data_IF_112383997976
#
_entry.id   IF_112383997976
#
_cell.length_a   1.000
_cell.length_b   1.000
_cell.length_c   1.000
_cell.angle_alpha   90.00
_cell.angle_beta   90.00
_cell.angle_gamma   90.00
#
_symmetry.space_group_name_H-M   'P 1'
#
loop_
_entity.id
_entity.type
_entity.pdbx_description
1 polymer ?
#
# COMPACT_ATOMS: atom_id res chain seq x y z
N UNK A 1 -2.42 7.14 -13.27
CA UNK A 1 -1.30 6.79 -12.39
C UNK A 1 -2.39 4.89 -11.58
N UNK A 2 -3.17 5.44 -10.86
CA UNK A 2 -3.95 3.96 -10.16
C UNK A 2 -4.41 2.96 -11.29
N UNK A 3 -5.53 3.86 -12.02
CA UNK A 3 -5.66 3.09 -13.10
C UNK A 3 -4.98 2.24 -14.04
N UNK A 4 -3.80 2.76 -14.55
CA UNK A 4 -2.75 2.34 -15.04
C UNK A 4 -2.36 1.19 -14.55
N UNK A 5 -1.63 1.01 -13.07
CA UNK A 5 -1.15 0.01 -12.40
C UNK A 5 -2.10 -1.31 -11.83
N UNK A 6 -3.75 -0.87 -11.79
CA UNK A 6 -4.28 -1.95 -11.63
C UNK A 6 -4.48 -2.54 -12.87
N UNK A 7 -4.75 -2.19 -13.98
CA UNK A 7 -4.92 -2.24 -15.26
C UNK A 7 -3.41 -3.70 -15.78
N UNK A 8 -2.51 -3.11 -15.48
CA UNK A 8 -0.95 -3.52 -15.59
C UNK A 8 -0.38 -2.64 -17.04
N UNK A 9 -1.11 -1.96 -17.31
CA UNK A 9 -0.80 -0.50 -18.42
C UNK A 9 0.97 -0.42 -18.27
N UNK A 10 1.63 -0.84 -18.85
CA UNK A 10 3.24 -0.82 -17.54
C UNK A 10 3.45 0.42 -19.10
N UNK A 11 2.97 0.58 -20.36
CA UNK A 11 2.92 1.97 -21.26
C UNK A 11 2.70 2.83 -20.37
N UNK A 12 1.64 3.21 -19.84
CA UNK A 12 0.82 4.66 -19.76
C UNK A 12 1.19 4.53 -18.42
N UNK A 13 2.06 3.66 -17.28
CA UNK A 13 2.95 3.69 -16.50
C UNK A 13 4.09 4.61 -16.25
N UNK A 14 4.95 3.84 -17.67
CA UNK A 14 6.09 4.66 -17.93
C UNK A 14 6.00 6.19 -18.65
N UNK A 15 4.66 6.46 -19.03
CA UNK A 15 4.51 7.76 -19.60
C UNK A 15 4.16 8.54 -18.52
N UNK A 16 3.83 8.36 -17.64
CA UNK A 16 3.13 9.11 -16.66
C UNK A 16 4.52 9.41 -15.64
N UNK A 17 5.28 8.46 -15.56
CA UNK A 17 6.67 8.61 -14.83
C UNK A 17 8.07 9.17 -15.27
N UNK A 18 7.77 9.36 -16.38
CA UNK A 18 8.69 9.73 -17.40
C UNK A 18 8.27 11.66 -17.85
N UNK A 19 6.81 11.84 -17.37
CA UNK A 19 6.35 13.31 -17.23
C UNK A 19 7.12 13.94 -15.89
N UNK A 20 7.12 12.96 -14.97
CA UNK A 20 7.42 13.11 -13.39
C UNK A 20 7.31 12.55 -12.29
N UNK A 21 8.61 11.96 -11.84
CA UNK A 21 7.94 10.85 -10.60
C UNK A 21 7.79 11.33 -9.39
N UNK A 22 6.57 11.36 -8.89
CA UNK A 22 6.46 11.63 -7.36
C UNK A 22 6.61 10.77 -6.68
N UNK A 23 6.99 11.62 -5.81
CA UNK A 23 8.01 10.93 -4.11
C UNK A 23 6.87 10.87 -2.87
N UNK A 24 5.42 11.53 -3.38
CA UNK A 24 4.18 11.15 -2.71
C UNK A 24 3.66 9.94 -3.02
N UNK A 25 4.07 9.20 -4.37
CA UNK A 25 3.65 8.12 -4.40
C UNK A 25 4.28 7.10 -5.30
N UNK A 26 6.10 6.49 -4.75
CA UNK A 26 6.41 6.13 -4.98
C UNK A 26 6.54 4.90 -4.75
N UNK A 27 5.19 4.09 -4.01
CA UNK A 27 5.05 2.48 -3.72
C UNK A 27 3.93 1.84 -4.67
N UNK A 28 2.87 2.78 -4.98
CA UNK A 28 1.53 2.73 -6.66
C UNK A 28 2.87 2.70 -7.63
N UNK A 29 4.00 3.48 -7.66
CA UNK A 29 4.41 4.03 -9.07
C UNK A 29 6.09 2.61 -9.35
N UNK A 30 6.18 2.17 -7.99
CA UNK A 30 7.41 0.91 -8.27
C UNK A 30 6.09 -0.20 -8.71
N UNK A 31 4.97 -0.37 -8.39
CA UNK A 31 4.49 -1.66 -8.55
C UNK A 31 3.87 -1.55 -10.11
N UNK A 32 3.96 -0.50 -10.57
CA UNK A 32 3.62 -0.16 -12.04
C UNK A 32 4.84 -0.17 -12.64
N UNK A 33 5.99 0.14 -12.11
CA UNK A 33 7.36 -0.06 -12.76
C UNK A 33 8.04 -1.42 -12.98
N UNK A 34 7.36 -2.52 -12.11
CA UNK A 34 7.63 -3.61 -11.57
C UNK A 34 7.08 -4.67 -12.57
N UNK A 35 5.72 -4.15 -13.26
CA UNK A 35 4.81 -4.64 -14.29
C UNK A 35 5.46 -4.23 -15.80
N UNK A 36 5.83 -3.38 -15.95
CA UNK A 36 6.41 -2.56 -17.15
C UNK A 36 7.54 -3.09 -17.40
N UNK A 37 8.25 -3.61 -16.40
CA UNK A 37 9.88 -4.09 -16.50
C UNK A 37 9.46 -5.60 -17.50
N UNK A 38 8.36 -6.51 -16.18
CA UNK A 38 8.20 -7.36 -16.70
C UNK A 38 7.82 -7.76 -18.23
N UNK A 39 7.54 -6.66 -18.74
CA UNK A 39 6.45 -6.65 -20.20
C UNK A 39 7.74 -6.05 -20.89
N UNK A 40 8.60 -5.78 -20.58
CA UNK A 40 10.12 -5.21 -21.51
C UNK A 40 9.47 -3.68 -22.10
N UNK A 41 8.79 -3.18 -21.34
CA UNK A 41 8.27 -1.19 -21.72
C UNK A 41 9.63 -0.94 -22.03
N UNK A 42 10.00 -0.03 -23.37
CA UNK A 42 11.12 0.53 -22.87
C UNK A 42 11.19 1.70 -22.35
N UNK A 43 12.46 1.89 -21.79
CA UNK A 43 12.76 2.98 -20.89
C UNK A 43 12.37 2.59 -19.01
N UNK A 44 11.25 1.02 -18.80
CA UNK A 44 10.88 0.96 -17.59
C UNK A 44 11.95 0.37 -16.52
N UNK A 45 12.90 -0.17 -17.41
CA UNK A 45 14.70 -0.38 -16.41
C UNK A 45 15.25 0.75 -15.83
N UNK A 46 15.22 2.06 -16.32
CA UNK A 46 15.82 2.93 -15.62
C UNK A 46 15.13 4.14 -14.80
N UNK A 47 13.80 3.71 -15.23
CA UNK A 47 13.12 4.51 -14.48
C UNK A 47 12.87 3.65 -12.85
N UNK A 48 12.23 2.32 -13.12
CA UNK A 48 12.95 1.26 -11.94
C UNK A 48 14.07 1.72 -11.17
N UNK A 49 15.07 1.64 -11.39
CA UNK A 49 16.15 2.27 -10.77
C UNK A 49 16.64 3.53 -10.12
N UNK A 50 15.89 4.46 -11.11
CA UNK A 50 16.08 5.36 -10.06
C UNK A 50 14.32 6.09 -9.31
N UNK A 51 13.38 4.72 -9.24
CA UNK A 51 12.47 4.67 -7.94
C UNK A 51 13.26 4.35 -7.29
N UNK A 52 13.83 2.92 -7.32
CA UNK A 52 14.59 2.34 -5.91
C UNK A 52 15.38 3.26 -5.35
N UNK A 53 16.28 4.10 -5.67
CA UNK A 53 17.00 5.00 -5.50
C UNK A 53 15.80 5.98 -4.29
N UNK A 54 15.34 6.79 -5.38
CA UNK A 54 14.49 7.57 -4.50
C UNK A 54 13.55 6.85 -3.41
N UNK A 55 13.12 5.66 -3.12
CA UNK A 55 12.38 4.82 -2.07
C UNK A 55 13.33 4.95 -0.89
N UNK A 56 14.84 4.24 -1.32
CA UNK A 56 15.43 4.12 -0.17
C UNK A 56 16.27 5.50 0.11
N UNK A 57 15.88 6.66 -0.19
CA UNK A 57 16.42 7.91 0.19
C UNK A 57 15.16 8.89 0.89
N UNK A 58 13.73 8.25 0.33
CA UNK A 58 12.64 8.59 1.43
C UNK A 58 12.67 7.66 2.69
N UNK A 59 12.98 6.77 2.46
CA UNK A 59 12.88 5.15 3.66
C UNK A 59 11.95 5.58 4.69
N UNK A 60 10.47 5.73 4.14
CA UNK A 60 9.50 4.59 4.64
C UNK A 60 9.60 3.39 5.19
N UNK A 61 8.18 3.13 5.59
CA UNK A 61 8.30 1.76 5.83
C UNK A 61 7.63 0.79 4.70
N UNK A 62 8.27 -0.10 4.27
CA UNK A 62 7.86 -0.90 2.60
C UNK A 62 8.86 -0.16 1.55
N UNK A 63 9.52 0.73 1.91
CA UNK A 63 10.19 0.79 0.99
C UNK A 63 11.94 0.58 0.95
N UNK A 64 12.24 0.03 1.35
CA UNK A 64 12.95 -0.79 1.64
C UNK A 64 12.94 -2.18 0.50
N UNK A 65 11.93 -2.76 1.18
CA UNK A 65 11.40 -4.17 0.66
C UNK A 65 10.68 -3.89 -1.04
N UNK A 66 10.47 -2.65 -1.50
CA UNK A 66 10.11 -2.18 -2.91
C UNK A 66 11.50 -1.96 -3.94
N UNK A 67 12.43 -1.41 -2.84
CA UNK A 67 13.75 -0.44 -3.74
C UNK A 67 13.93 -2.28 -4.30
N UNK A 68 14.35 -3.08 -3.34
CA UNK A 68 15.02 -4.31 -3.68
C UNK A 68 14.71 -5.48 -4.19
N UNK A 69 12.97 -5.36 -4.43
CA UNK A 69 11.95 -6.13 -5.34
C UNK A 69 12.40 -5.33 -6.74
N UNK A 70 12.71 -3.94 -7.03
CA UNK A 70 12.94 -3.36 -8.31
C UNK A 70 14.09 -4.03 -8.75
N UNK A 71 15.28 -3.73 -7.77
CA UNK A 71 16.68 -3.73 -8.11
C UNK A 71 16.65 -6.19 -8.50
N UNK A 72 16.55 -5.92 -7.85
CA UNK A 72 16.49 -8.02 -8.13
C UNK A 72 15.61 -8.32 -9.29
N UNK A 73 14.83 -7.46 -9.89
CA UNK A 73 13.89 -7.60 -11.20
C UNK A 73 14.84 -6.98 -11.92
N UNK A 74 15.58 -5.92 -12.37
CA UNK A 74 16.82 -5.66 -12.76
C UNK A 74 18.22 -6.39 -12.95
N UNK A 75 18.57 -7.28 -11.85
CA UNK A 75 19.45 -8.65 -11.63
C UNK A 75 20.44 -7.56 -11.52
N UNK A 76 20.54 -6.36 -10.71
CA UNK A 76 21.19 -5.66 -9.80
C UNK A 76 21.57 -5.42 -8.54
N UNK A 77 20.66 -6.16 -8.02
CA UNK A 77 20.41 -6.51 -6.08
C UNK A 77 21.00 -7.85 -6.23
N UNK A 78 20.37 -8.71 -4.76
CA UNK A 78 20.54 -9.73 -3.83
C UNK A 78 19.41 -10.32 -4.83
N UNK A 79 19.28 -11.75 -4.72
CA UNK A 79 17.78 -12.70 -5.44
C UNK A 79 17.14 -12.78 -4.19
N UNK A 80 15.61 -12.23 -4.84
CA UNK A 80 14.51 -12.20 -3.42
C UNK A 80 14.49 -13.26 -2.68
N UNK A 81 14.70 -13.18 -1.26
CA UNK A 81 14.55 -14.08 -0.29
C UNK A 81 13.24 -14.11 0.10
N UNK A 82 12.12 -13.32 0.17
CA UNK A 82 10.59 -13.23 0.11
C UNK A 82 10.16 -14.38 -0.96
N UNK A 83 9.33 -15.19 -0.31
CA UNK A 83 8.00 -15.75 -1.04
C UNK A 83 7.26 -15.36 -2.17
N UNK A 84 7.29 -15.38 -2.92
CA UNK A 84 6.02 -14.45 -3.94
C UNK A 84 4.63 -14.59 -3.23
N UNK A 85 3.71 -14.04 -3.21
CA UNK A 85 2.16 -14.04 -2.97
C UNK A 85 1.53 -13.22 -4.07
N UNK A 86 0.50 -13.60 -4.58
CA UNK A 86 -0.01 -12.64 -5.58
C UNK A 86 -1.53 -11.91 -4.83
N UNK A 87 -1.02 -11.31 -3.71
CA UNK A 87 -1.76 -10.57 -3.06
C UNK A 87 -2.05 -8.95 -3.41
N UNK A 88 -3.40 -8.36 -3.06
CA UNK A 88 -3.45 -6.94 -3.42
C UNK A 88 -2.96 -6.48 -1.92
N UNK A 89 -2.39 -5.21 -2.16
CA UNK A 89 -1.94 -4.59 -1.21
C UNK A 89 -2.85 -3.63 -0.23
N UNK A 90 -4.28 -2.72 -1.18
CA UNK A 90 -4.99 -2.21 -0.82
C UNK A 90 -5.77 -3.21 -0.48
N UNK A 91 -6.22 -4.27 -0.64
CA UNK A 91 -7.43 -5.14 0.03
C UNK A 91 -6.10 -5.50 1.17
N UNK A 92 -5.48 -6.58 1.72
CA UNK A 92 -4.77 -6.40 2.95
C UNK A 92 -4.40 -5.25 3.47
N UNK A 93 -4.47 -3.84 3.08
CA UNK A 93 -4.15 -2.82 4.22
C UNK A 93 -5.42 -2.64 4.46
N UNK A 94 -6.79 -2.62 3.98
CA UNK A 94 -8.20 -2.74 4.63
C UNK A 94 -8.33 -4.06 5.74
N UNK A 95 -7.57 -4.79 5.99
CA UNK A 95 -7.50 -6.11 6.73
C UNK A 95 -6.41 -5.27 7.68
N UNK A 96 -5.28 -5.31 7.67
CA UNK A 96 -4.45 -4.48 9.12
C UNK A 96 -5.28 -3.21 9.52
N UNK A 97 -5.93 -2.42 8.89
CA UNK A 97 -5.77 -1.18 9.54
C UNK A 97 -7.46 -0.64 9.22
N UNK A 98 -7.92 -0.56 10.28
CA UNK A 98 -9.54 -0.05 11.02
C UNK A 98 -10.10 -0.38 11.94
N UNK A 99 -11.38 -0.59 12.50
CA UNK A 99 -12.18 -1.06 13.27
C UNK A 99 -11.36 -2.38 14.10
N UNK A 100 -10.45 -2.31 15.20
CA UNK A 100 -10.67 -3.70 15.33
C UNK A 100 -11.10 -4.67 15.93
N UNK A 101 -13.05 -4.51 16.30
CA UNK A 101 -13.66 -5.72 16.48
C UNK A 101 -14.26 -5.71 15.18
N UNK A 102 -13.87 -5.19 14.04
CA UNK A 102 -14.62 -5.98 12.54
C UNK A 102 -13.41 -6.30 11.70
N UNK A 103 -12.00 -5.57 12.01
CA UNK A 103 -10.57 -5.74 11.31
C UNK A 103 -10.10 -6.95 11.63
N UNK A 104 -8.72 -7.07 10.38
CA UNK A 104 -8.46 -8.47 10.16
C UNK A 104 -9.33 -9.61 9.65
N UNK A 105 -8.47 -10.79 9.37
CA UNK A 105 -8.51 -11.58 8.32
C UNK A 105 -7.88 -12.65 8.19
N UNK A 106 -8.02 -13.50 6.81
CA UNK A 106 -6.93 -13.94 6.33
C UNK A 106 -6.52 -13.91 5.23
N UNK A 107 -5.86 -14.44 4.52
CA UNK A 107 -5.17 -14.59 3.14
C UNK A 107 -4.81 -16.10 2.79
N UNK A 108 -5.88 -16.55 1.37
CA UNK A 108 -5.46 -17.32 0.89
C UNK A 108 -3.89 -17.10 0.50
N UNK A 109 -3.20 -18.25 0.47
CA UNK A 109 -1.61 -18.51 0.34
C UNK A 109 -1.41 -18.95 -1.01
N UNK A 110 -2.45 -19.86 -1.86
CA UNK A 110 -2.73 -20.33 -3.27
C UNK A 110 -3.21 -18.95 -4.13
N UNK A 111 -3.89 -18.44 -3.55
CA UNK A 111 -4.68 -17.40 -4.37
C UNK A 111 -3.93 -16.01 -4.23
N UNK A 112 -3.69 -15.52 -3.16
CA UNK A 112 -3.66 -14.08 -3.09
C UNK A 112 -4.61 -13.55 -2.33
N UNK A 113 -5.61 -14.06 -2.24
CA UNK A 113 -6.98 -13.05 -1.78
C UNK A 113 -7.53 -13.04 -0.75
N UNK A 114 -7.66 -11.75 -0.29
CA UNK A 114 -7.96 -11.03 0.99
C UNK A 114 -9.46 -11.30 1.33
N UNK A 115 -9.51 -12.59 2.74
CA UNK A 115 -11.00 -12.41 3.07
C UNK A 115 -10.88 -11.62 4.39
N UNK A 116 -11.36 -10.92 4.51
CA UNK A 116 -12.25 -9.82 5.59
C UNK A 116 -12.72 -11.16 6.82
N UNK A 117 -12.60 -10.84 8.02
CA UNK A 117 -12.99 -11.05 9.29
C UNK A 117 -14.63 -11.74 9.13
N UNK A 118 -15.32 -10.73 8.58
CA UNK A 118 -16.92 -10.45 8.54
C UNK A 118 -17.17 -11.60 7.74
N UNK A 119 -16.51 -11.33 6.42
CA UNK A 119 -16.59 -12.72 5.67
C UNK A 119 -16.69 -14.31 6.40
N UNK A 120 -15.86 -13.93 7.02
CA UNK A 120 -15.50 -16.15 7.46
C UNK A 120 -16.54 -16.01 8.52
N UNK A 121 -16.83 -15.08 9.49
CA UNK A 121 -18.21 -15.59 10.53
C UNK A 121 -19.45 -15.70 9.76
N UNK A 122 -19.55 -14.79 7.98
CA UNK A 122 -20.55 -15.47 7.47
C UNK A 122 -20.48 -16.70 6.76
N UNK A 123 -19.31 -17.19 7.01
CA UNK A 123 -18.99 -18.43 5.71
C UNK A 123 -18.82 -19.90 6.98
N UNK A 124 -18.64 -19.35 8.06
CA UNK A 124 -18.14 -20.51 8.63
C UNK A 124 -19.77 -21.23 9.55
N UNK A 125 -20.75 -21.21 9.32
CA UNK A 125 -21.72 -21.69 8.63
C UNK A 125 -22.04 -22.68 7.82
N UNK A 126 -21.20 -23.02 6.92
CA UNK A 126 -20.79 -23.49 6.13
C UNK A 126 -19.81 -24.46 5.55
N UNK A 127 -19.94 -26.22 6.58
CA UNK A 127 -18.58 -26.61 6.64
C UNK A 127 -17.49 -26.15 5.79
N UNK A 128 -16.49 -25.56 5.94
CA UNK A 128 -15.23 -25.44 5.88
C UNK A 128 -13.37 -25.92 6.01
N UNK A 129 -13.48 -26.86 4.65
CA UNK A 129 -12.13 -27.45 5.14
C UNK A 129 -11.19 -26.66 5.68
N UNK A 130 -10.46 -27.19 6.80
CA UNK A 130 -9.66 -26.55 7.94
C UNK A 130 -7.81 -27.23 7.10
N UNK A 131 -7.72 -26.91 5.97
CA UNK A 131 -6.70 -26.90 5.51
C UNK A 131 -5.84 -25.51 6.16
N UNK A 132 -5.17 -26.24 7.85
CA UNK A 132 -4.42 -24.73 8.54
C UNK A 132 -3.28 -23.91 7.42
N UNK A 133 -2.75 -25.07 6.59
CA UNK A 133 -1.36 -24.28 5.91
C UNK A 133 -1.88 -23.38 4.45
N UNK A 134 -2.95 -23.75 4.49
CA UNK A 134 -3.42 -22.67 2.90
C UNK A 134 -3.84 -21.34 3.61
N UNK A 135 -3.45 -20.94 4.86
CA UNK A 135 -4.45 -19.55 5.07
C UNK A 135 -3.13 -18.63 5.85
N UNK A 136 -2.96 -17.80 5.69
CA UNK A 136 -2.67 -16.78 6.52
C UNK A 136 -3.13 -15.71 7.45
N UNK A 137 -3.28 -15.81 8.24
CA UNK A 137 -4.18 -14.90 9.38
C UNK A 137 -3.42 -13.73 9.27
N UNK A 138 -4.55 -12.62 9.85
CA UNK A 138 -4.11 -11.35 9.62
C UNK A 138 -5.30 -10.60 10.66
N UNK A 139 -3.98 -10.08 11.75
CA UNK A 139 -4.82 -9.47 12.96
C UNK A 139 -5.11 -8.25 12.68
N UNK A 140 -5.99 -7.44 13.14
CA UNK A 140 -6.28 -6.09 12.60
C UNK A 140 -4.92 -5.22 14.00
N UNK A 141 -4.49 -4.18 13.31
CA UNK A 141 -3.32 -3.07 14.09
C UNK A 141 -4.14 -2.43 14.59
N UNK A 142 -5.49 -2.44 14.48
CA UNK A 142 -6.40 -1.10 14.48
C UNK A 142 -6.23 0.41 13.90
N UNK A 143 -6.74 1.23 14.64
CA UNK A 143 -6.63 3.03 14.46
C UNK A 143 -5.01 3.83 14.46
N UNK A 144 -4.06 3.11 14.86
CA UNK A 144 -2.87 3.74 15.51
C UNK A 144 -2.10 4.14 14.37
N UNK A 145 -1.95 3.17 13.39
CA UNK A 145 -1.22 3.63 12.15
C UNK A 145 -1.91 4.69 11.25
N UNK A 146 -2.81 4.36 10.97
CA UNK A 146 -3.81 5.60 10.37
C UNK A 146 -4.14 7.07 11.08
N UNK A 147 -4.12 7.02 12.42
CA UNK A 147 -3.91 8.57 13.60
C UNK A 147 -2.57 9.00 13.13
N UNK A 148 -1.62 7.67 13.16
CA UNK A 148 -0.08 8.83 12.88
C UNK A 148 -0.04 9.24 11.51
N UNK A 149 -0.68 8.44 10.25
CA UNK A 149 -0.57 9.17 8.74
C UNK A 149 -1.26 10.80 9.15
N UNK A 150 -2.57 10.47 9.81
CA UNK A 150 -2.75 12.07 10.24
C UNK A 150 -2.25 13.00 10.78
N UNK A 151 -1.61 12.35 11.96
CA UNK A 151 -0.31 13.51 12.01
C UNK A 151 1.21 13.49 11.19
N UNK A 152 1.30 12.99 11.00
CA UNK A 152 2.55 13.48 9.66
C UNK A 152 2.08 13.91 8.40
N UNK A 153 0.95 13.96 8.19
CA UNK A 153 0.32 14.67 6.90
C UNK A 153 -0.46 16.24 7.58
N UNK A 154 -0.48 16.52 8.80
CA UNK A 154 -0.49 17.48 9.34
C UNK A 154 0.96 18.56 9.35
N UNK A 155 1.52 17.63 9.69
CA UNK A 155 2.93 18.29 9.28
C UNK A 155 3.84 18.51 8.45
N UNK A 156 3.00 18.25 7.23
CA UNK A 156 3.29 18.48 5.77
C UNK A 156 2.58 19.76 5.21
N UNK A 157 1.74 20.36 5.92
CA UNK A 157 0.31 21.64 5.65
C UNK A 157 1.76 22.59 5.17
N UNK A 158 1.36 23.52 4.86
CA UNK A 158 2.37 24.50 4.91
C UNK A 158 1.32 25.95 5.25
N UNK A 159 -0.02 25.70 5.16
CA UNK A 159 -0.66 26.86 5.49
C UNK A 159 -1.30 26.69 7.27
N UNK A 160 -0.63 27.41 8.05
CA UNK A 160 -0.88 27.10 9.62
C UNK A 160 -1.99 27.28 10.01
N UNK A 161 -3.34 28.00 9.18
CA UNK A 161 -4.38 28.72 9.79
C UNK A 161 -5.05 26.90 9.32
N UNK A 162 -4.94 26.19 8.79
CA UNK A 162 -4.98 24.32 8.61
C UNK A 162 -4.36 23.91 9.50
N UNK A 163 -3.06 23.72 9.36
CA UNK A 163 -2.53 22.79 10.40
C UNK A 163 -3.61 23.35 11.94
N UNK A 164 -3.81 24.31 12.74
CA UNK A 164 -4.23 24.34 14.11
C UNK A 164 -5.73 23.96 13.79
N UNK A 165 -6.84 23.83 12.63
CA UNK A 165 -7.63 23.36 12.95
C UNK A 165 -7.76 21.59 12.77
N UNK A 166 -6.64 21.43 11.79
CA UNK A 166 -6.59 19.84 11.57
C UNK A 166 -6.10 19.37 13.08
N UNK A 167 -4.69 19.92 13.79
CA UNK A 167 -4.74 19.61 15.03
C UNK A 167 -5.85 19.66 16.17
N UNK A 168 -6.72 20.55 15.78
CA UNK A 168 -7.69 20.54 17.06
C UNK A 168 -8.97 19.25 16.22
N UNK A 169 -8.95 18.93 15.00
CA UNK A 169 -9.76 18.11 14.76
C UNK A 169 -9.67 16.64 14.83
N UNK A 170 -8.17 16.64 15.44
CA UNK A 170 -7.69 15.05 15.75
C UNK A 170 -7.55 14.45 16.87
N UNK A 171 -7.99 15.42 18.17
CA UNK A 171 -8.14 15.34 19.79
C UNK A 171 -9.17 14.55 19.93
N UNK A 172 -9.18 13.01 20.65
CA UNK A 172 -10.07 12.74 21.34
C UNK A 172 -11.01 12.18 19.94
N UNK A 173 -12.63 11.43 20.67
CA UNK A 173 -13.46 10.29 19.86
C UNK A 173 -13.71 10.96 18.00
N UNK A 174 -13.71 10.36 17.13
CA UNK A 174 -14.39 10.92 15.80
C UNK A 174 -13.03 11.43 15.19
N UNK A 175 -11.90 11.61 15.60
CA UNK A 175 -11.04 12.30 14.86
C UNK A 175 -10.71 12.03 12.90
N UNK A 176 -10.68 10.96 12.53
CA UNK A 176 -10.76 10.69 11.35
C UNK A 176 -11.57 11.27 10.50
N UNK A 177 -12.97 11.34 11.07
CA UNK A 177 -14.22 11.81 10.62
C UNK A 177 -14.36 13.22 10.43
N UNK A 178 -13.63 13.74 11.70
CA UNK A 178 -13.64 15.17 12.03
C UNK A 178 -12.41 15.63 10.84
N UNK A 179 -11.19 15.00 10.67
CA UNK A 179 -10.11 15.23 9.94
C UNK A 179 -10.58 15.40 8.68
N UNK A 180 -11.44 14.43 7.97
CA UNK A 180 -12.22 15.11 6.77
C UNK A 180 -12.52 15.44 6.85
N UNK A 181 -13.67 16.12 7.33
CA UNK A 181 -15.21 17.06 7.79
C UNK A 181 -14.01 18.40 7.27
N UNK A 182 -12.83 18.61 8.25
CA UNK A 182 -11.91 19.95 8.06
C UNK A 182 -11.36 20.01 6.71
N UNK A 183 -10.72 18.43 6.20
CA UNK A 183 -9.86 18.74 4.81
C UNK A 183 -11.50 19.40 3.65
N UNK A 184 -12.55 18.49 3.28
CA UNK A 184 -13.06 18.52 2.59
C UNK A 184 -13.48 20.16 2.21
N UNK A 185 -13.06 21.33 3.52
CA UNK A 185 -13.46 22.57 2.72
C UNK A 185 -12.28 23.49 1.89
N UNK A 186 -11.16 22.33 1.41
CA UNK A 186 -9.94 22.61 1.21
C UNK A 186 -9.81 21.19 -0.23
N UNK A 187 -10.79 21.20 -0.96
CA UNK A 187 -10.35 19.78 -1.89
C UNK A 187 -8.90 19.13 -2.51
N UNK A 188 -8.49 20.31 -2.34
CA UNK A 188 -6.64 19.64 -3.24
C UNK A 188 -6.11 19.22 -2.12
N UNK A 189 -6.12 19.83 -0.79
CA UNK A 189 -5.77 19.16 0.66
C UNK A 189 -6.42 17.98 0.86
N UNK A 190 -7.27 17.70 0.47
CA UNK A 190 -8.48 16.21 1.06
C UNK A 190 -7.83 15.10 0.00
N UNK A 191 -7.59 15.13 -1.30
CA UNK A 191 -7.11 14.78 -2.53
C UNK A 191 -5.58 14.58 -1.87
N UNK A 192 -4.60 14.91 -1.85
CA UNK A 192 -3.45 14.93 -1.27
C UNK A 192 -3.34 14.02 -0.24
N UNK A 193 -4.26 14.50 0.98
CA UNK A 193 -4.25 13.06 1.86
C UNK A 193 -4.35 11.94 1.83
N UNK A 194 -5.28 11.63 1.11
CA UNK A 194 -5.96 10.69 0.28
C UNK A 194 -4.62 9.63 -0.40
N UNK A 195 -4.06 10.21 -1.10
CA UNK A 195 -2.67 9.84 -2.02
C UNK A 195 -1.80 9.47 -1.12
N UNK A 196 -1.71 10.46 0.02
CA UNK A 196 0.09 10.29 1.04
C UNK A 196 -0.93 8.77 1.94
N UNK A 197 -2.49 9.02 2.52
CA UNK A 197 -2.13 7.91 3.10
C UNK A 197 -2.25 6.30 2.67
N UNK A 198 -2.98 6.58 1.50
CA UNK A 198 -3.10 5.30 0.61
C UNK A 198 -1.36 4.82 0.78
N UNK A 199 -0.67 5.63 0.35
CA UNK A 199 0.79 5.69 0.08
C UNK A 199 1.10 4.47 1.28
N UNK A 200 1.12 5.59 2.25
CA UNK A 200 1.61 4.80 3.40
C UNK A 200 0.63 3.79 3.97
N UNK A 201 -0.52 3.39 3.59
CA UNK A 201 -1.02 1.83 4.39
C UNK A 201 -0.15 1.13 3.19
N UNK A 202 -0.23 0.94 1.70
CA UNK A 202 0.46 0.38 1.00
C UNK A 202 2.14 -0.03 1.05
N UNK A 203 2.85 0.60 2.45
CA UNK A 203 3.94 1.03 2.42
C UNK A 203 4.08 -0.54 3.26
N UNK A 204 3.09 -0.25 4.13
CA UNK A 204 3.17 -0.73 5.59
C UNK A 204 2.20 -2.65 5.40
N UNK A 205 1.91 -2.33 4.64
CA UNK A 205 1.41 -3.44 4.29
C UNK A 205 2.36 -4.50 2.98
N UNK A 206 3.03 -4.35 3.01
CA UNK A 206 4.71 -4.90 2.36
C UNK A 206 5.10 -5.02 3.43
N UNK A 207 5.63 -4.26 4.41
CA UNK A 207 6.47 -4.67 5.39
C UNK A 207 6.21 -5.67 5.95
N UNK A 208 5.03 -5.63 6.49
CA UNK A 208 4.10 -6.86 6.75
C UNK A 208 4.23 -7.82 6.58
N UNK A 209 4.04 -8.14 4.98
CA UNK A 209 4.05 -9.46 3.98
C UNK A 209 5.30 -10.10 4.55
N UNK A 210 6.72 -9.31 4.67
CA UNK A 210 8.26 -9.48 4.18
C UNK A 210 8.39 -10.00 5.80
N UNK A 211 7.38 -9.57 6.98
CA UNK A 211 7.60 -10.16 8.04
C UNK A 211 7.27 -11.39 8.05
N UNK A 212 6.50 -11.55 7.17
CA UNK A 212 5.62 -12.89 7.14
C UNK A 212 6.38 -13.76 6.24
N UNK A 213 7.41 -13.38 5.31
CA UNK A 213 8.05 -14.15 4.66
C UNK A 213 8.04 -14.24 3.26
N UNK A 214 7.24 -13.24 2.95
CA UNK A 214 6.30 -12.84 1.65
C UNK A 214 6.79 -11.52 0.81
N UNK A 215 6.36 -11.53 -0.16
CA UNK A 215 6.81 -10.60 -1.02
C UNK A 215 5.56 -10.03 -2.05
N UNK A 216 4.78 -9.39 -2.57
CA UNK A 216 4.00 -9.06 -3.17
C UNK A 216 4.32 -9.47 -4.76
N UNK A 217 3.37 -10.06 -5.33
CA UNK A 217 3.98 -10.71 -6.37
C UNK A 217 2.67 -10.48 -7.59
N UNK A 218 3.41 -10.23 -8.73
CA UNK A 218 2.09 -10.40 -10.03
C UNK A 218 0.73 -11.44 -9.97
N UNK A 219 -0.35 -11.34 -9.47
CA UNK A 219 -1.11 -12.00 -10.28
C UNK A 219 -1.30 -12.45 -11.26
N UNK A 220 -1.17 -13.77 -11.51
CA UNK A 220 -0.34 -14.04 -13.30
C UNK A 220 -2.41 -14.74 -13.88
N UNK A 221 -3.55 -13.96 -13.13
CA UNK A 221 -4.48 -15.17 -13.52
C UNK A 221 -5.73 -13.93 -13.34
N UNK A 222 -5.21 -12.67 -12.79
CA UNK A 222 -6.42 -11.40 -13.09
C UNK A 222 -6.06 -10.66 -14.60
#
# INVERSE_FOLDING_TARGET
MRGAVYRRDGSTVVEVVRAGLTHEALQLTGDGLLDAVSQGVPGAVELAADCAAALRERDWEGDEELADQLLATLNQGPAPTLGPLPVDLDELSDLLEGDPVYGGGRIDLKTGHCLPQASIDDADDLDGDDDDDRWLGVWCEGSRPGYRDMERFIATVDDPAIVDRLEIAIRGQGAFRRFKDVLARWPEELQRYFVFSEERKRGRARAWLADKGYRPSLNRDR
#
